data_IF_294216655523
#
_entry.id   IF_294216655523
#
_cell.length_a   1.000
_cell.length_b   1.000
_cell.length_c   1.000
_cell.angle_alpha   90.00
_cell.angle_beta   90.00
_cell.angle_gamma   90.00
#
_symmetry.space_group_name_H-M   'P 1'
#
loop_
_entity.id
_entity.type
_entity.pdbx_description
1 polymer ?
#
# COMPACT_ATOMS: atom_id res chain seq x y z
N UNK A 1 -73.69 111.72 76.08
CA UNK A 1 -72.80 112.34 75.03
C UNK A 1 -71.45 112.06 75.04
N UNK A 2 -70.81 111.89 75.87
CA UNK A 2 -69.43 111.29 75.64
C UNK A 2 -69.31 109.93 75.69
N UNK A 3 -69.85 108.56 75.83
CA UNK A 3 -69.58 107.36 75.86
C UNK A 3 -69.87 107.66 74.54
N UNK A 4 -70.57 107.74 73.33
CA UNK A 4 -70.47 107.33 72.27
C UNK A 4 -69.35 107.68 71.00
N UNK A 5 -68.70 109.05 71.63
CA UNK A 5 -67.33 109.50 70.48
C UNK A 5 -66.40 108.71 70.95
N UNK A 6 -65.81 107.68 72.56
CA UNK A 6 -64.67 106.88 73.07
C UNK A 6 -64.97 105.54 72.08
N UNK A 7 -66.48 105.26 71.59
CA UNK A 7 -66.89 104.21 70.84
C UNK A 7 -66.29 103.91 69.14
N UNK A 8 -66.74 105.49 69.24
CA UNK A 8 -66.67 106.03 67.53
C UNK A 8 -65.18 106.01 67.11
N UNK A 9 -64.48 106.43 67.90
CA UNK A 9 -62.82 106.61 68.01
C UNK A 9 -62.15 105.04 68.06
N UNK A 10 -62.62 104.06 68.69
CA UNK A 10 -61.84 102.82 68.93
C UNK A 10 -61.83 102.02 67.33
N UNK A 11 -63.68 102.39 66.87
CA UNK A 11 -63.76 101.95 65.62
C UNK A 11 -62.80 102.29 64.46
N UNK A 12 -62.78 103.24 64.87
CA UNK A 12 -61.66 104.70 63.48
C UNK A 12 -60.29 103.78 63.53
N UNK A 13 -59.97 103.82 64.48
CA UNK A 13 -58.03 103.38 65.07
C UNK A 13 -58.15 101.80 64.60
N UNK A 14 -59.94 100.61 64.97
CA UNK A 14 -59.46 99.42 64.50
C UNK A 14 -59.89 99.09 62.79
N UNK A 15 -60.59 100.10 62.33
CA UNK A 15 -60.29 100.21 60.44
C UNK A 15 -59.26 100.93 60.04
N UNK A 16 -58.27 101.73 60.73
CA UNK A 16 -57.27 101.85 60.17
C UNK A 16 -56.05 101.31 60.68
N UNK A 17 -55.82 100.14 61.36
CA UNK A 17 -54.96 99.03 61.59
C UNK A 17 -55.15 97.99 60.63
N UNK A 18 -56.90 97.84 60.39
CA UNK A 18 -56.92 96.74 58.91
C UNK A 18 -56.51 97.44 57.71
N UNK A 19 -56.77 98.83 57.67
CA UNK A 19 -56.16 99.05 56.23
C UNK A 19 -54.94 99.26 55.93
N UNK A 20 -53.80 99.43 57.23
CA UNK A 20 -52.26 99.40 57.24
C UNK A 20 -52.04 97.90 57.47
N UNK A 21 -52.45 97.14 57.98
CA UNK A 21 -52.28 95.70 57.70
C UNK A 21 -52.36 95.09 56.24
N UNK A 22 -53.70 95.53 55.48
CA UNK A 22 -53.69 95.49 54.25
C UNK A 22 -53.04 95.83 52.64
N UNK A 23 -52.23 96.82 53.35
CA UNK A 23 -51.34 97.51 52.26
C UNK A 23 -50.31 97.09 52.47
N UNK A 24 -49.66 96.31 53.42
CA UNK A 24 -48.10 95.58 53.81
C UNK A 24 -47.90 94.27 52.47
N UNK A 25 -49.32 93.58 52.23
CA UNK A 25 -48.95 92.38 51.51
C UNK A 25 -49.31 92.68 49.96
N UNK A 26 -49.11 93.90 49.44
CA UNK A 26 -48.87 94.01 47.82
C UNK A 26 -47.45 94.76 47.40
N UNK A 27 -46.34 94.24 48.08
CA UNK A 27 -45.06 94.13 47.92
C UNK A 27 -44.79 93.17 47.96
N UNK A 28 -44.76 92.32 46.98
CA UNK A 28 -43.89 90.98 46.70
C UNK A 28 -43.49 91.57 45.02
N UNK A 29 -42.32 91.75 45.42
CA UNK A 29 -41.27 92.46 44.14
C UNK A 29 -41.63 90.69 43.11
N UNK A 30 -42.13 91.43 41.79
CA UNK A 30 -42.00 90.26 40.90
C UNK A 30 -41.01 90.10 40.45
N UNK A 31 -40.36 89.00 39.86
CA UNK A 31 -38.99 88.74 39.79
C UNK A 31 -39.21 88.93 38.03
N UNK A 32 -38.02 90.12 37.59
CA UNK A 32 -38.20 90.30 35.91
C UNK A 32 -36.78 89.84 35.03
N UNK A 33 -37.03 89.95 34.53
CA UNK A 33 -35.59 89.78 33.21
C UNK A 33 -35.43 90.73 32.40
N UNK A 34 -34.83 91.45 32.77
CA UNK A 34 -34.58 92.48 31.12
C UNK A 34 -33.55 92.54 30.51
N UNK A 35 -33.59 91.87 29.46
CA UNK A 35 -32.31 91.89 28.14
C UNK A 35 -31.49 93.19 28.13
N UNK A 36 -29.90 93.19 28.04
CA UNK A 36 -29.43 94.59 27.52
C UNK A 36 -29.78 94.84 26.24
N UNK A 37 -30.00 96.44 26.16
CA UNK A 37 -29.96 96.58 25.02
C UNK A 37 -29.06 97.17 23.96
N UNK A 38 -27.60 96.99 24.07
CA UNK A 38 -26.81 97.12 23.02
C UNK A 38 -25.77 95.27 23.27
N UNK A 39 -26.43 94.05 22.13
CA UNK A 39 -24.87 93.05 21.72
C UNK A 39 -25.69 92.55 19.95
N UNK A 40 -24.80 93.17 19.25
CA UNK A 40 -25.18 92.73 17.92
C UNK A 40 -24.44 91.42 18.03
N UNK A 41 -24.58 90.30 19.19
CA UNK A 41 -23.83 89.34 18.83
C UNK A 41 -24.60 88.53 19.52
N UNK A 42 -25.78 88.49 19.69
CA UNK A 42 -27.17 87.55 20.75
C UNK A 42 -28.38 88.03 19.99
N UNK A 43 -29.26 86.49 20.38
CA UNK A 43 -30.01 85.88 19.86
C UNK A 43 -30.88 86.25 21.18
N UNK A 44 -32.61 86.80 20.74
CA UNK A 44 -33.39 87.30 22.14
C UNK A 44 -34.47 85.82 21.22
N UNK A 45 -34.94 85.47 22.48
CA UNK A 45 -36.14 84.16 22.63
C UNK A 45 -37.00 84.46 23.53
N UNK A 46 -38.09 84.20 23.54
CA UNK A 46 -39.17 84.25 24.16
C UNK A 46 -39.41 82.95 24.79
N UNK A 47 -39.34 83.48 26.51
CA UNK A 47 -39.67 82.05 27.19
C UNK A 47 -40.64 81.39 27.42
N UNK A 48 -40.92 80.12 27.18
CA UNK A 48 -42.22 79.55 27.36
C UNK A 48 -42.81 78.78 28.24
N UNK A 49 -43.96 78.48 28.61
CA UNK A 49 -43.77 77.62 30.01
C UNK A 49 -43.56 75.68 29.70
N UNK A 50 -42.92 76.41 31.32
CA UNK A 50 -42.13 74.82 31.21
C UNK A 50 -40.68 74.90 30.93
N UNK A 51 -40.30 76.00 30.47
CA UNK A 51 -39.45 76.32 30.50
C UNK A 51 -38.36 76.88 32.07
N UNK A 52 -37.08 76.43 31.94
CA UNK A 52 -35.90 76.83 33.31
C UNK A 52 -34.92 77.56 32.68
N UNK A 53 -34.18 78.03 33.41
CA UNK A 53 -33.17 78.84 32.63
C UNK A 53 -31.68 77.24 32.64
N UNK A 54 -32.13 76.74 33.31
CA UNK A 54 -31.47 74.95 33.23
C UNK A 54 -31.35 74.57 31.76
N UNK A 55 -32.85 74.53 31.61
CA UNK A 55 -33.04 73.87 29.84
C UNK A 55 -32.36 74.79 29.14
N UNK A 56 -32.83 75.63 29.16
CA UNK A 56 -32.79 77.03 28.15
C UNK A 56 -30.86 77.26 27.77
N UNK A 57 -30.14 77.05 28.99
CA UNK A 57 -28.54 76.91 29.06
C UNK A 57 -28.30 75.50 28.18
N UNK A 58 -29.07 74.66 28.62
CA UNK A 58 -28.42 73.36 28.22
C UNK A 58 -29.17 73.14 26.72
N UNK A 59 -30.02 73.55 26.52
CA UNK A 59 -30.47 73.30 24.93
C UNK A 59 -29.43 74.77 24.26
N UNK A 60 -29.51 75.78 24.77
CA UNK A 60 -28.46 76.88 23.51
C UNK A 60 -27.13 76.62 24.07
N UNK A 61 -26.66 76.37 24.99
CA UNK A 61 -25.24 76.51 25.21
C UNK A 61 -24.31 75.30 25.78
N UNK A 62 -25.66 74.29 25.51
CA UNK A 62 -25.17 72.94 25.81
C UNK A 62 -24.03 72.43 27.16
N UNK A 63 -24.35 73.15 28.00
CA UNK A 63 -23.94 73.29 29.72
C UNK A 63 -25.12 74.07 30.22
N UNK A 64 -25.75 73.56 31.33
CA UNK A 64 -26.94 74.30 32.45
C UNK A 64 -26.42 74.90 32.99
N UNK A 65 -25.02 75.13 33.28
CA UNK A 65 -24.23 75.73 34.62
C UNK A 65 -23.80 77.05 34.07
N UNK A 66 -23.82 77.25 32.77
CA UNK A 66 -23.87 78.89 32.04
C UNK A 66 -24.80 79.55 32.27
N UNK A 67 -25.62 79.32 33.20
CA UNK A 67 -26.67 80.73 33.18
C UNK A 67 -26.02 82.05 34.01
N UNK A 68 -24.46 81.83 34.79
CA UNK A 68 -24.06 83.09 34.71
C UNK A 68 -23.27 84.37 33.95
N UNK A 69 -23.00 83.26 33.06
CA UNK A 69 -22.97 83.62 31.50
C UNK A 69 -23.54 84.72 30.74
N UNK A 70 -24.93 83.83 30.80
CA UNK A 70 -26.24 84.52 30.63
C UNK A 70 -26.86 85.63 30.91
N UNK A 71 -26.49 85.76 32.39
CA UNK A 71 -26.11 86.81 33.07
C UNK A 71 -25.84 87.91 33.06
N UNK A 72 -24.58 87.71 32.08
CA UNK A 72 -23.71 89.27 31.79
C UNK A 72 -24.70 89.83 30.34
N UNK A 73 -25.54 89.40 29.76
CA UNK A 73 -26.09 90.00 28.75
C UNK A 73 -27.57 90.38 29.34
N UNK A 74 -27.85 89.67 30.09
CA UNK A 74 -29.40 89.91 30.61
C UNK A 74 -29.31 90.28 32.56
N UNK A 75 -30.43 91.59 32.89
CA UNK A 75 -30.57 91.60 34.34
C UNK A 75 -31.61 90.89 34.87
N UNK A 76 -31.20 89.88 35.56
CA UNK A 76 -32.16 89.09 36.78
C UNK A 76 -32.30 89.93 37.66
N UNK A 77 -33.75 90.42 38.26
CA UNK A 77 -34.07 90.37 39.49
C UNK A 77 -34.05 89.17 40.65
N UNK A 78 -34.64 87.97 40.05
CA UNK A 78 -33.96 86.89 40.86
C UNK A 78 -33.83 85.56 40.02
N UNK A 79 -32.05 85.60 39.47
CA UNK A 79 -32.03 84.33 38.54
C UNK A 79 -32.42 82.74 38.95
N UNK A 80 -33.17 82.76 40.04
CA UNK A 80 -34.22 81.56 39.69
C UNK A 80 -35.24 81.49 39.49
N UNK A 81 -36.00 82.61 38.86
CA UNK A 81 -37.44 82.48 38.56
C UNK A 81 -37.55 83.34 37.17
N UNK A 82 -37.63 82.44 36.42
CA UNK A 82 -38.00 82.98 35.15
C UNK A 82 -39.38 82.96 34.75
N UNK A 83 -40.58 84.05 34.03
CA UNK A 83 -41.96 83.59 33.68
C UNK A 83 -42.00 83.62 32.00
N UNK A 84 -43.18 82.81 31.67
CA UNK A 84 -43.39 82.69 30.18
C UNK A 84 -43.98 84.12 29.82
N UNK A 85 -43.06 83.91 28.86
CA UNK A 85 -43.49 85.42 27.61
C UNK A 85 -42.45 86.56 27.94
N UNK A 86 -41.26 86.77 29.47
CA UNK A 86 -40.20 87.15 29.24
C UNK A 86 -39.24 87.24 28.08
N UNK A 87 -38.73 87.97 27.39
CA UNK A 87 -37.99 88.38 26.53
C UNK A 87 -36.26 87.84 27.17
N UNK A 88 -35.81 87.14 26.48
CA UNK A 88 -34.28 86.59 26.96
C UNK A 88 -32.95 86.60 25.65
N UNK A 89 -32.21 87.21 26.11
CA UNK A 89 -30.80 87.06 25.08
C UNK A 89 -29.56 86.26 25.48
N UNK A 90 -29.72 85.33 24.37
CA UNK A 90 -28.34 84.17 24.61
C UNK A 90 -27.04 84.74 23.33
N UNK A 91 -26.36 84.70 23.78
CA UNK A 91 -25.11 84.82 23.34
C UNK A 91 -24.86 83.93 22.06
N UNK A 92 -24.95 84.61 20.87
CA UNK A 92 -24.22 83.80 19.61
C UNK A 92 -23.15 83.24 19.29
N UNK A 93 -22.20 83.86 19.83
CA UNK A 93 -20.84 83.93 19.84
C UNK A 93 -20.65 81.98 20.86
N UNK A 94 -20.82 82.07 21.30
CA UNK A 94 -20.85 80.71 22.28
C UNK A 94 -21.91 79.69 21.54
N UNK A 95 -22.95 79.76 21.25
CA UNK A 95 -23.60 78.81 20.39
C UNK A 95 -22.80 78.74 19.23
N UNK A 96 -22.50 79.38 17.95
CA UNK A 96 -21.48 78.79 16.95
C UNK A 96 -20.50 78.23 17.81
N UNK A 97 -19.62 78.67 18.41
CA UNK A 97 -18.38 77.99 19.09
C UNK A 97 -18.67 76.23 19.37
N UNK A 98 -20.07 76.25 19.55
CA UNK A 98 -20.37 74.25 20.25
C UNK A 98 -20.75 73.67 18.98
N UNK A 99 -21.37 74.74 18.16
CA UNK A 99 -21.87 74.26 16.99
C UNK A 99 -20.49 74.05 15.75
N UNK A 100 -19.71 74.64 16.05
CA UNK A 100 -18.52 74.13 15.19
C UNK A 100 -17.76 73.25 15.90
N UNK A 101 -17.43 72.79 17.11
CA UNK A 101 -17.09 72.27 17.81
C UNK A 101 -17.63 70.37 18.22
N UNK A 102 -19.18 70.53 17.76
CA UNK A 102 -19.92 69.35 17.34
C UNK A 102 -19.79 69.20 15.66
N UNK A 103 -19.61 69.87 14.90
CA UNK A 103 -19.13 69.77 13.53
C UNK A 103 -18.24 69.11 13.25
N UNK A 104 -16.78 69.60 14.01
CA UNK A 104 -15.38 69.16 14.03
C UNK A 104 -15.70 67.42 14.82
N UNK A 105 -16.25 67.14 15.68
CA UNK A 105 -16.44 66.26 16.21
C UNK A 105 -17.06 65.14 15.24
N UNK A 106 -17.79 65.66 14.88
CA UNK A 106 -18.57 64.75 13.31
C UNK A 106 -17.70 64.45 12.36
N UNK A 107 -16.78 65.10 11.91
CA UNK A 107 -15.73 65.18 11.17
C UNK A 107 -14.88 64.53 11.33
N UNK A 108 -14.35 64.38 12.91
CA UNK A 108 -13.64 63.34 13.36
C UNK A 108 -13.90 61.77 13.18
N UNK A 109 -15.13 62.16 13.73
CA UNK A 109 -15.72 60.23 14.28
C UNK A 109 -16.04 59.34 12.66
N UNK A 110 -16.30 60.72 11.49
CA UNK A 110 -16.32 60.06 9.92
C UNK A 110 -15.20 59.50 9.55
N UNK A 111 -14.43 60.29 10.16
CA UNK A 111 -12.81 59.96 9.30
C UNK A 111 -12.04 58.43 10.34
N UNK A 112 -12.63 58.32 11.71
CA UNK A 112 -12.24 57.43 12.54
C UNK A 112 -13.32 56.14 11.95
N UNK A 113 -14.58 56.06 11.69
CA UNK A 113 -15.30 55.14 10.88
C UNK A 113 -14.76 54.89 8.98
N UNK A 114 -14.04 55.94 8.72
CA UNK A 114 -13.82 55.28 7.69
C UNK A 114 -12.07 54.71 7.31
N UNK A 115 -11.42 54.90 8.57
CA UNK A 115 -10.44 54.32 9.04
C UNK A 115 -10.71 52.64 9.15
N UNK A 116 -12.14 52.39 10.21
CA UNK A 116 -12.28 51.09 10.46
C UNK A 116 -13.08 51.02 9.37
N UNK A 117 -13.43 51.36 8.69
CA UNK A 117 -14.25 50.36 7.31
C UNK A 117 -13.00 49.90 6.80
N UNK A 118 -11.55 50.70 6.23
CA UNK A 118 -10.90 50.40 5.42
C UNK A 118 -10.13 48.97 6.06
N UNK A 119 -9.86 49.14 6.91
CA UNK A 119 -9.13 47.87 8.33
C UNK A 119 -10.18 46.89 8.01
N UNK A 120 -11.53 46.85 8.34
CA UNK A 120 -12.21 45.64 7.70
C UNK A 120 -12.07 45.32 6.54
N UNK A 121 -12.02 45.87 5.59
CA UNK A 121 -11.93 45.59 4.02
C UNK A 121 -10.64 44.89 3.90
N UNK A 122 -9.60 45.04 4.80
CA UNK A 122 -8.40 44.60 4.59
C UNK A 122 -8.64 42.97 5.17
N UNK A 123 -8.95 43.12 6.11
CA UNK A 123 -9.21 42.10 7.00
C UNK A 123 -9.82 41.21 6.85
N UNK A 124 -11.09 41.10 5.69
CA UNK A 124 -11.35 40.32 5.40
C UNK A 124 -11.05 40.02 4.12
N UNK A 125 -10.38 40.28 3.04
CA UNK A 125 -9.60 40.13 2.09
C UNK A 125 -8.85 38.74 2.79
N UNK A 126 -7.88 39.38 3.77
CA UNK A 126 -6.98 38.29 4.65
C UNK A 126 -7.48 37.30 4.85
N UNK A 127 -8.67 37.39 4.95
CA UNK A 127 -9.21 36.63 5.70
C UNK A 127 -10.19 35.39 5.13
N UNK A 128 -10.12 35.66 3.69
CA UNK A 128 -10.76 35.06 2.52
C UNK A 128 -9.41 34.62 1.94
N UNK A 129 -8.25 35.11 1.64
CA UNK A 129 -7.05 34.62 1.10
C UNK A 129 -6.65 33.60 1.88
N UNK A 130 -6.52 33.86 3.32
CA UNK A 130 -6.26 32.37 3.91
C UNK A 130 -7.29 31.11 4.34
N UNK A 131 -8.42 31.42 4.02
CA UNK A 131 -9.47 30.47 3.67
C UNK A 131 -9.25 29.70 2.38
N UNK A 132 -8.52 30.53 1.33
CA UNK A 132 -8.72 29.62 0.21
C UNK A 132 -7.75 28.64 0.34
N UNK A 133 -6.11 29.52 1.11
CA UNK A 133 -4.76 28.87 1.08
C UNK A 133 -5.31 27.13 2.41
N UNK A 134 -6.64 27.36 2.81
CA UNK A 134 -6.74 26.56 3.88
C UNK A 134 -7.36 25.61 3.18
N UNK A 135 -8.06 25.46 2.19
CA UNK A 135 -8.94 24.97 1.24
C UNK A 135 -7.91 24.06 0.35
N UNK A 136 -7.11 24.92 -0.23
CA UNK A 136 -5.91 24.28 -0.97
C UNK A 136 -4.99 22.97 -0.05
N UNK A 137 -4.69 23.38 1.06
CA UNK A 137 -3.93 22.47 1.99
C UNK A 137 -4.93 21.21 2.15
N UNK A 138 -6.41 21.36 2.39
CA UNK A 138 -6.84 20.64 3.09
C UNK A 138 -7.32 19.07 1.41
N UNK A 139 -7.31 19.97 0.54
CA UNK A 139 -7.37 19.35 -0.76
C UNK A 139 -6.19 18.36 -0.99
N UNK A 140 -4.86 19.04 -0.76
CA UNK A 140 -3.80 18.44 -0.75
C UNK A 140 -3.53 17.09 0.24
N UNK A 141 -3.80 17.58 1.47
CA UNK A 141 -4.26 16.77 2.55
C UNK A 141 -4.91 15.50 1.90
N UNK A 142 -5.96 15.53 1.66
CA UNK A 142 -7.23 14.13 1.24
C UNK A 142 -6.39 13.90 -0.20
N UNK A 143 -5.05 14.59 -1.11
CA UNK A 143 -5.04 13.87 -2.18
C UNK A 143 -3.53 12.55 -1.46
N UNK A 144 -2.61 13.24 -0.79
CA UNK A 144 -1.67 12.78 0.03
C UNK A 144 -2.05 11.35 0.74
N UNK A 145 -3.74 11.49 1.60
CA UNK A 145 -3.62 10.67 2.36
C UNK A 145 -4.32 9.04 1.31
N UNK A 146 -5.38 9.63 0.46
CA UNK A 146 -5.73 8.93 -1.26
C UNK A 146 -4.19 7.94 -1.59
N UNK A 147 -2.59 8.52 -1.77
CA UNK A 147 -1.83 8.09 -2.19
C UNK A 147 -1.44 7.21 -1.32
N UNK A 148 -1.42 7.45 0.41
CA UNK A 148 -0.67 6.33 1.09
C UNK A 148 -1.50 5.68 1.53
N UNK A 149 -2.94 5.20 1.14
CA UNK A 149 -3.40 4.08 1.26
C UNK A 149 -3.79 3.24 -0.23
N UNK A 150 -3.11 3.60 -1.13
CA UNK A 150 -2.94 2.92 -2.23
C UNK A 150 -1.65 2.59 -1.57
N UNK A 151 -0.31 3.25 -1.12
CA UNK A 151 1.13 2.75 -0.94
C UNK A 151 0.90 1.78 -0.16
N UNK A 152 0.25 1.60 0.97
CA UNK A 152 0.08 0.65 1.74
C UNK A 152 -0.81 -0.51 1.22
N UNK A 153 -1.61 -0.71 0.55
CA UNK A 153 -2.56 -1.63 -0.05
C UNK A 153 -0.98 -2.28 -0.97
N UNK A 154 -0.10 -1.79 -1.70
CA UNK A 154 0.30 -2.42 -2.46
C UNK A 154 1.51 -2.86 -1.95
N UNK A 155 2.19 -2.17 -0.61
CA UNK A 155 2.55 -3.12 0.45
C UNK A 155 2.47 -4.53 0.91
N UNK A 156 1.13 -3.95 1.38
CA UNK A 156 0.41 -5.36 1.38
C UNK A 156 0.22 -6.12 0.61
N UNK A 157 -0.04 -5.85 -0.32
CA UNK A 157 0.40 -6.89 -2.06
C UNK A 157 1.46 -7.49 -2.14
N UNK A 158 2.59 -6.99 -2.00
CA UNK A 158 3.73 -7.22 -1.84
C UNK A 158 4.39 -8.48 -0.91
N UNK A 159 4.05 -8.11 0.37
CA UNK A 159 4.22 -8.92 1.54
C UNK A 159 3.53 -10.30 1.14
N UNK A 160 2.20 -10.20 0.74
CA UNK A 160 1.73 -11.51 0.36
C UNK A 160 2.31 -12.13 -0.82
N UNK A 161 2.90 -11.60 -1.67
CA UNK A 161 3.61 -12.37 -2.93
C UNK A 161 4.76 -12.87 -2.16
N UNK A 162 5.84 -12.20 -1.31
CA UNK A 162 6.97 -12.20 -0.79
C UNK A 162 6.43 -14.04 -0.20
N UNK A 163 5.66 -13.59 0.86
CA UNK A 163 5.01 -15.58 1.32
C UNK A 163 5.04 -16.30 0.41
N UNK A 164 4.33 -16.02 -0.77
CA UNK A 164 4.06 -16.81 -1.48
C UNK A 164 5.53 -17.64 -2.53
N UNK A 165 6.34 -16.70 -2.76
CA UNK A 165 7.28 -16.83 -3.09
C UNK A 165 8.34 -17.78 -2.19
N UNK A 166 8.25 -16.95 -1.07
CA UNK A 166 9.01 -18.47 -0.34
C UNK A 166 8.20 -19.60 0.38
N UNK A 167 7.18 -19.94 0.06
CA UNK A 167 6.67 -20.82 0.07
C UNK A 167 6.53 -22.22 -0.97
N UNK A 168 6.42 -20.89 -2.70
CA UNK A 168 7.23 -21.71 -3.24
C UNK A 168 8.77 -21.99 -3.52
N UNK A 169 9.37 -21.65 -3.09
CA UNK A 169 11.23 -21.69 -2.90
C UNK A 169 11.08 -23.29 -2.08
N UNK A 170 10.34 -23.01 -0.98
CA UNK A 170 10.57 -23.83 0.15
C UNK A 170 10.03 -25.21 -0.07
N UNK A 171 8.92 -25.62 -1.27
CA UNK A 171 8.20 -26.66 -1.96
C UNK A 171 9.11 -27.00 -2.86
N UNK A 172 9.85 -26.27 -3.94
CA UNK A 172 10.98 -26.41 -4.59
C UNK A 172 12.12 -27.12 -3.88
N UNK A 173 12.65 -26.29 -3.11
CA UNK A 173 13.88 -27.21 -2.26
C UNK A 173 13.50 -28.34 -2.03
N UNK A 174 12.56 -28.93 -1.47
CA UNK A 174 12.48 -30.20 -0.59
C UNK A 174 11.88 -31.32 -1.79
N UNK A 175 11.09 -30.61 -2.95
CA UNK A 175 11.13 -31.67 -4.11
C UNK A 175 12.06 -31.73 -4.86
N UNK A 176 13.33 -30.65 -5.37
CA UNK A 176 14.36 -30.79 -5.65
C UNK A 176 15.41 -31.89 -4.61
N UNK A 177 15.47 -31.32 -3.56
CA UNK A 177 16.25 -32.68 -2.32
C UNK A 177 15.71 -33.71 -2.54
N UNK A 178 14.45 -34.37 -2.78
CA UNK A 178 13.46 -35.73 -2.77
C UNK A 178 14.02 -36.60 -4.29
N UNK A 179 13.69 -35.61 -5.09
CA UNK A 179 13.94 -36.35 -6.25
C UNK A 179 15.65 -36.24 -6.82
N UNK A 180 16.52 -35.59 -6.18
CA UNK A 180 17.73 -35.77 -5.94
C UNK A 180 18.57 -37.40 -4.95
N UNK A 181 18.19 -37.15 -3.93
CA UNK A 181 17.85 -38.11 -3.00
C UNK A 181 17.73 -39.87 -4.05
N UNK A 182 16.48 -39.69 -4.08
CA UNK A 182 15.74 -41.00 -5.25
C UNK A 182 16.87 -41.05 -6.29
N UNK A 183 16.77 -40.38 -7.16
CA UNK A 183 17.93 -40.40 -8.29
C UNK A 183 19.23 -40.82 -7.93
N UNK A 184 19.82 -40.33 -6.53
CA UNK A 184 21.22 -41.12 -6.27
C UNK A 184 21.29 -42.62 -6.12
N UNK A 185 19.78 -42.38 -5.48
CA UNK A 185 19.52 -44.25 -4.90
C UNK A 185 19.42 -45.14 -5.76
N UNK A 186 18.16 -44.94 -6.52
CA UNK A 186 18.13 -45.40 -8.16
C UNK A 186 19.56 -45.67 -8.94
N UNK A 187 20.51 -44.82 -8.81
CA UNK A 187 21.86 -44.72 -9.94
C UNK A 187 22.78 -45.47 -8.92
N UNK A 188 22.76 -45.73 -7.67
CA UNK A 188 23.69 -46.27 -7.05
C UNK A 188 22.77 -48.13 -7.11
N UNK A 189 21.61 -48.12 -6.94
CA UNK A 189 20.81 -49.75 -7.29
C UNK A 189 21.42 -49.91 -8.91
N UNK A 190 21.29 -49.31 -9.68
CA UNK A 190 21.88 -49.93 -11.21
C UNK A 190 22.98 -49.99 -11.00
N UNK A 191 24.24 -49.21 -10.33
CA UNK A 191 25.35 -49.58 -10.30
C UNK A 191 25.71 -50.80 -10.06
N UNK A 192 25.29 -51.32 -8.77
CA UNK A 192 25.59 -52.64 -7.40
C UNK A 192 24.62 -53.36 -8.62
N UNK A 193 23.90 -53.70 -9.30
CA UNK A 193 23.27 -54.36 -10.26
C UNK A 193 24.64 -55.00 -11.60
N UNK A 194 25.22 -53.53 -12.11
CA UNK A 194 26.05 -53.90 -13.19
C UNK A 194 27.13 -54.23 -12.60
N UNK A 195 27.29 -54.43 -11.48
CA UNK A 195 28.76 -54.54 -10.70
C UNK A 195 28.85 -56.38 -10.55
N UNK A 196 27.45 -56.66 -10.40
CA UNK A 196 26.87 -58.26 -10.65
C UNK A 196 26.88 -58.93 -11.70
N UNK A 197 26.57 -57.99 -12.75
CA UNK A 197 26.49 -58.64 -14.11
C UNK A 197 28.09 -58.68 -14.71
N UNK A 198 28.74 -57.73 -14.12
CA UNK A 198 30.54 -57.83 -14.81
C UNK A 198 30.82 -58.94 -13.89
N UNK A 199 30.75 -59.53 -12.62
CA UNK A 199 31.54 -60.61 -11.82
C UNK A 199 30.67 -62.00 -12.60
N UNK A 200 29.01 -62.11 -12.77
CA UNK A 200 28.63 -63.16 -13.84
C UNK A 200 29.31 -63.23 -15.03
N UNK A 201 29.66 -62.39 -16.30
CA UNK A 201 30.49 -62.31 -17.43
C UNK A 201 31.75 -62.27 -16.94
N UNK A 202 32.45 -61.91 -15.74
CA UNK A 202 33.80 -62.97 -15.49
C UNK A 202 34.07 -64.32 -15.32
N UNK A 203 33.29 -64.86 -14.46
CA UNK A 203 33.19 -66.47 -13.88
C UNK A 203 32.93 -66.89 -15.44
N UNK A 204 31.37 -66.85 -16.40
CA UNK A 204 31.61 -66.98 -17.86
C UNK A 204 32.71 -67.37 -18.58
N UNK A 205 33.71 -66.11 -18.87
CA UNK A 205 34.74 -65.70 -19.53
C UNK A 205 35.99 -66.83 -19.11
N UNK A 206 36.06 -67.05 -17.98
CA UNK A 206 36.95 -67.93 -17.08
C UNK A 206 36.30 -69.80 -17.60
N UNK A 207 34.93 -70.22 -17.24
CA UNK A 207 34.86 -71.12 -17.73
C UNK A 207 35.44 -71.29 -19.60
N UNK A 208 34.68 -70.22 -20.51
CA UNK A 208 34.85 -70.51 -21.50
C UNK A 208 36.86 -70.29 -21.71
N UNK A 209 37.39 -69.73 -21.11
CA UNK A 209 39.17 -70.10 -21.53
C UNK A 209 39.47 -71.26 -21.01
N UNK A 210 38.79 -71.79 -19.93
CA UNK A 210 39.19 -73.00 -19.24
C UNK A 210 38.72 -74.58 -20.70
N UNK A 211 37.22 -74.15 -21.00
CA UNK A 211 36.79 -75.25 -22.16
C UNK A 211 37.47 -74.84 -23.53
N UNK A 212 38.18 -73.78 -23.49
CA UNK A 212 39.13 -73.72 -24.83
C UNK A 212 40.11 -74.34 -24.59
N UNK A 213 41.18 -73.92 -23.49
CA UNK A 213 42.64 -74.98 -22.82
C UNK A 213 42.16 -76.16 -24.03
N UNK A 214 40.97 -76.78 -22.73
CA UNK A 214 40.80 -78.34 -22.85
C UNK A 214 40.92 -78.96 -24.43
N UNK A 215 40.16 -78.26 -24.87
CA UNK A 215 39.82 -78.04 -26.31
C UNK A 215 41.10 -78.00 -27.43
N UNK A 216 41.63 -77.12 -27.12
CA UNK A 216 42.97 -77.03 -27.32
C UNK A 216 44.02 -78.18 -27.15
N UNK A 217 44.49 -78.48 -26.16
CA UNK A 217 44.99 -80.25 -25.52
C UNK A 217 44.21 -81.43 -26.41
N UNK A 218 43.16 -81.23 -26.47
CA UNK A 218 42.13 -82.58 -27.17
C UNK A 218 42.96 -82.60 -28.58
N UNK A 219 43.31 -81.43 -29.57
CA UNK A 219 43.58 -80.97 -30.60
C UNK A 219 44.83 -81.58 -30.59
N UNK A 220 45.58 -81.36 -29.58
CA UNK A 220 46.92 -81.46 -29.76
C UNK A 220 47.49 -83.37 -29.45
N UNK A 221 46.46 -83.59 -28.75
CA UNK A 221 46.76 -85.24 -28.38
C UNK A 221 45.88 -85.79 -29.99
N UNK A 222 44.96 -85.12 -30.76
CA UNK A 222 44.70 -86.10 -31.79
C UNK A 222 45.58 -85.69 -32.91
N UNK A 223 46.35 -84.58 -33.23
CA UNK A 223 47.40 -84.67 -33.98
C UNK A 223 48.39 -85.65 -33.73
N UNK A 224 48.71 -85.83 -32.58
CA UNK A 224 49.74 -86.51 -32.15
C UNK A 224 49.12 -87.99 -32.98
N UNK A 225 48.19 -88.14 -32.15
CA UNK A 225 47.45 -89.82 -32.49
C UNK A 225 47.34 -90.31 -34.37
N UNK A 226 47.28 -89.00 -34.59
CA UNK A 226 46.87 -88.59 -36.51
C UNK A 226 48.43 -88.94 -37.30
N UNK A 227 49.83 -88.13 -36.58
CA UNK A 227 50.91 -88.70 -37.12
C UNK A 227 51.59 -89.90 -36.90
N UNK A 228 50.81 -90.76 -35.48
CA UNK A 228 51.46 -91.66 -35.37
C UNK A 228 50.36 -93.09 -36.34
N UNK A 229 49.57 -93.02 -36.41
CA UNK A 229 48.50 -93.73 -37.54
C UNK A 229 49.33 -93.18 -38.92
N UNK A 230 49.46 -92.04 -39.22
CA UNK A 230 50.08 -92.03 -40.75
C UNK A 230 51.70 -92.50 -40.69
N UNK A 231 52.16 -93.27 -39.72
CA UNK A 231 54.11 -93.48 -39.63
C UNK A 231 53.47 -94.67 -39.41
N UNK A 232 52.40 -95.74 -38.87
CA UNK A 232 52.14 -97.05 -39.49
C UNK A 232 51.30 -97.36 -40.65
N UNK A 233 50.68 -96.59 -41.19
CA UNK A 233 49.93 -96.55 -42.44
C UNK A 233 51.54 -96.67 -43.47
N UNK A 234 52.36 -95.71 -43.05
CA UNK A 234 53.66 -96.05 -44.09
C UNK A 234 54.52 -96.98 -44.19
N UNK A 235 54.62 -97.72 -42.55
CA UNK A 235 54.95 -98.84 -42.09
C UNK A 235 54.62 -100.10 -43.12
N UNK A 236 52.99 -100.18 -42.96
CA UNK A 236 52.25 -101.59 -43.66
C UNK A 236 52.22 -100.90 -45.09
N UNK A 237 51.96 -100.01 -45.57
CA UNK A 237 52.29 -99.70 -46.88
C UNK A 237 54.01 -100.33 -47.55
N UNK A 238 54.90 -100.33 -46.72
CA UNK A 238 56.40 -100.31 -46.79
C UNK A 238 56.15 -101.81 -47.25
N UNK A 239 55.44 -102.72 -46.16
CA UNK A 239 55.05 -103.62 -45.50
C UNK A 239 54.65 -104.57 -46.93
N UNK A 240 53.15 -104.03 -47.01
CA UNK A 240 52.72 -104.40 -48.35
C UNK A 240 53.42 -104.54 -50.04
N UNK A 241 54.58 -103.60 -49.92
CA UNK A 241 55.22 -103.33 -51.02
C UNK A 241 56.11 -104.38 -51.12
N UNK A 242 56.80 -104.90 -50.09
CA UNK A 242 57.67 -105.69 -49.53
C UNK A 242 56.91 -107.09 -50.08
N UNK A 243 55.83 -107.31 -49.52
CA UNK A 243 54.80 -108.88 -49.83
C UNK A 243 54.94 -108.69 -51.56
N UNK A 244 54.72 -107.61 -51.99
CA UNK A 244 54.45 -107.65 -53.40
C UNK A 244 55.45 -107.81 -54.18
N UNK A 245 56.77 -107.58 -53.83
CA UNK A 245 57.83 -108.10 -54.20
C UNK A 245 58.16 -109.47 -54.15
N UNK A 246 57.89 -109.68 -52.91
CA UNK A 246 57.93 -111.32 -52.64
C UNK A 246 57.39 -112.13 -53.16
N UNK A 247 55.88 -112.02 -53.65
CA UNK A 247 55.31 -112.77 -54.54
C UNK A 247 55.50 -112.64 -56.27
N UNK A 248 55.94 -111.55 -56.28
CA UNK A 248 56.43 -111.31 -57.79
C UNK A 248 57.62 -112.25 -57.73
N UNK A 249 58.34 -112.55 -56.73
CA UNK A 249 59.35 -113.91 -56.81
C UNK A 249 59.07 -114.93 -56.48
N UNK A 250 57.67 -115.41 -55.81
CA UNK A 250 57.18 -116.68 -55.74
C UNK A 250 56.50 -116.87 -57.23
N UNK A 251 56.08 -116.29 -57.58
CA UNK A 251 55.48 -116.31 -59.09
C UNK A 251 56.23 -116.80 -59.78
N UNK A 252 57.70 -116.49 -60.17
CA UNK A 252 58.72 -116.67 -60.33
C UNK A 252 59.23 -118.73 -60.65
N UNK A 253 58.37 -119.14 -59.49
CA UNK A 253 58.78 -120.99 -59.27
C UNK A 253 57.24 -121.64 -59.57
N UNK A 254 56.64 -121.42 -60.53
CA UNK A 254 55.52 -122.22 -60.87
C UNK A 254 55.43 -122.42 -62.24
N UNK A 255 55.93 -123.54 -62.76
CA UNK A 255 56.10 -124.18 -64.31
C UNK A 255 54.69 -124.32 -64.23
N UNK A 256 54.00 -124.73 -65.41
CA UNK A 256 52.82 -124.41 -65.87
C UNK A 256 52.35 -125.91 -65.60
N UNK A 257 51.28 -126.11 -65.17
CA UNK A 257 50.39 -127.64 -65.10
C UNK A 257 49.75 -127.90 -65.93
N UNK A 258 49.59 -129.30 -66.53
CA UNK A 258 48.99 -129.70 -68.03
C UNK A 258 47.51 -129.85 -67.78
N UNK A 259 46.76 -129.54 -68.74
CA UNK A 259 45.69 -129.44 -69.03
C UNK A 259 44.86 -131.09 -68.05
N UNK A 260 45.20 -132.14 -67.94
CA UNK A 260 44.46 -133.16 -67.39
C UNK A 260 44.45 -133.55 -66.04
N UNK A 261 45.30 -132.34 -65.05
CA UNK A 261 44.85 -131.94 -63.67
C UNK A 261 43.58 -131.24 -63.09
N UNK A 262 43.77 -130.10 -64.28
CA UNK A 262 42.50 -129.15 -63.82
C UNK A 262 41.70 -129.17 -63.64
N UNK A 263 40.55 -130.30 -64.87
CA UNK A 263 39.67 -130.92 -64.77
C UNK A 263 39.27 -131.85 -63.63
N UNK A 264 39.95 -132.87 -63.29
CA UNK A 264 40.07 -133.59 -62.18
C UNK A 264 40.03 -132.83 -60.45
N UNK A 265 40.63 -131.21 -60.44
CA UNK A 265 40.58 -130.14 -59.32
C UNK A 265 39.45 -129.42 -59.57
N UNK A 266 38.60 -129.28 -60.68
CA UNK A 266 37.26 -128.55 -60.97
C UNK A 266 36.32 -129.44 -60.44
N UNK A 267 36.58 -130.56 -60.83
CA UNK A 267 35.32 -131.76 -60.63
C UNK A 267 35.26 -132.36 -58.64
N UNK A 268 36.59 -132.50 -58.46
CA UNK A 268 36.56 -132.27 -56.82
C UNK A 268 36.05 -130.87 -55.61
N UNK A 269 36.24 -130.12 -56.86
CA UNK A 269 36.31 -128.36 -55.78
C UNK A 269 35.24 -128.34 -56.57
N UNK A 270 33.80 -128.78 -57.71
CA UNK A 270 32.67 -128.61 -57.12
C UNK A 270 31.92 -129.62 -56.68
N UNK A 271 32.13 -130.60 -56.52
CA UNK A 271 31.43 -131.53 -56.00
C UNK A 271 31.28 -131.31 -54.15
N UNK A 272 32.44 -131.13 -53.83
CA UNK A 272 32.71 -129.98 -52.46
C UNK A 272 32.04 -128.29 -52.46
N UNK A 273 32.08 -127.98 -53.04
CA UNK A 273 31.26 -126.66 -53.43
C UNK A 273 29.67 -127.01 -53.53
N UNK A 274 28.86 -127.69 -54.13
CA UNK A 274 27.65 -128.54 -54.20
C UNK A 274 26.84 -129.19 -52.61
N UNK A 275 28.30 -130.11 -51.65
CA UNK A 275 28.10 -130.23 -50.70
C UNK A 275 28.02 -129.28 -49.37
N UNK A 276 28.82 -128.15 -49.43
CA UNK A 276 28.35 -126.40 -48.85
C UNK A 276 27.04 -126.36 -48.79
N UNK A 277 26.89 -126.07 -50.04
CA UNK A 277 25.68 -125.00 -50.43
C UNK A 277 24.39 -125.51 -49.84
N UNK A 278 24.29 -126.78 -50.37
CA UNK A 278 23.16 -127.81 -49.84
C UNK A 278 22.81 -128.02 -48.28
N UNK A 279 24.29 -127.83 -47.57
CA UNK A 279 23.97 -128.22 -45.97
C UNK A 279 23.48 -126.54 -45.69
N UNK A 280 23.70 -125.02 -45.95
CA UNK A 280 23.68 -124.01 -45.52
C UNK A 280 22.16 -123.80 -46.14
N UNK A 281 21.44 -124.24 -47.19
CA UNK A 281 20.03 -123.81 -47.83
C UNK A 281 18.38 -124.56 -47.09
N UNK A 282 19.24 -125.44 -46.23
CA UNK A 282 17.90 -125.83 -45.58
C UNK A 282 18.12 -125.35 -44.13
N UNK A 283 19.05 -124.62 -43.57
CA UNK A 283 18.65 -123.90 -42.14
C UNK A 283 18.18 -122.09 -42.40
N UNK A 284 17.85 -122.11 -43.40
CA UNK A 284 16.93 -120.72 -43.65
C UNK A 284 15.79 -120.20 -43.22
N UNK A 285 15.56 -119.35 -42.11
CA UNK A 285 14.92 -117.63 -41.53
C UNK A 285 13.83 -117.87 -41.15
N UNK A 286 13.49 -117.30 -39.87
CA UNK A 286 12.59 -116.12 -40.08
C UNK A 286 12.58 -115.91 -38.55
N UNK A 287 13.81 -114.65 -37.98
CA UNK A 287 12.70 -113.24 -38.01
C UNK A 287 11.19 -112.98 -37.60
N UNK A 288 11.75 -112.53 -36.10
CA UNK A 288 11.06 -111.16 -35.34
C UNK A 288 11.63 -111.21 -34.35
#
# INVERSE_FOLDING_TARGET
MMKMIRATLKLALVLYICAALSGVYVLSASAKITPHADDENTMLITIEKGDTLWHLCQEHLKDPLRWRELSKHNDFTNPHLIYPGEELRIPVAMAKEIVQAEEEDIVMQQEELEQLRAELEESEATREKLMAEIEEVNENMAELKGELQALEESLKSQEELMEAVNESADELGSHVKETLEANAAAIKEQLAHLDEHIEELGEMLEERKMSAAATHKLIEELQGNVAMSLEQIEMSQKGVAEMKMMLKDAKGVHEEMSSNKRTLVFLTTAAAGIGWLAINLIGGRSSE
#
